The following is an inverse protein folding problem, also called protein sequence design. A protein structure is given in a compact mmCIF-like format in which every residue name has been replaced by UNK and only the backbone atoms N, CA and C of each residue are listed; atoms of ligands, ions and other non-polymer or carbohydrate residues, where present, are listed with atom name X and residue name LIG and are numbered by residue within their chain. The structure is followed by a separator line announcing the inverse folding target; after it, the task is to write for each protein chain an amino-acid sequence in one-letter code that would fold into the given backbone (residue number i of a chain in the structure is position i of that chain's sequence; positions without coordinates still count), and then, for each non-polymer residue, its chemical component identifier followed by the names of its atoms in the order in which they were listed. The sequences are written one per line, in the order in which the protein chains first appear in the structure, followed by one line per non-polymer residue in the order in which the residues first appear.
data_IF_675563440459
#
_entry.id   IF_675563440459
#
_cell.length_a   1.000
_cell.length_b   1.000
_cell.length_c   1.000
_cell.angle_alpha   90.00
_cell.angle_beta   90.00
_cell.angle_gamma   90.00
#
_symmetry.space_group_name_H-M   'P 1'
#
loop_
_entity.id
_entity.type
_entity.pdbx_description
1 polymer ?
#
# COMPACT_ATOMS: atom_id res chain seq x y z
N UNK A 1 12.29 -13.57 16.44
CA UNK A 1 11.42 -14.58 15.77
C UNK A 1 10.27 -14.49 15.23
N UNK A 2 10.36 -13.51 14.02
CA UNK A 2 9.43 -13.02 13.08
C UNK A 2 8.62 -14.29 13.17
N UNK A 3 6.99 -14.18 12.29
CA UNK A 3 6.19 -14.76 12.10
C UNK A 3 6.27 -15.11 9.75
N UNK A 4 5.82 -15.82 9.84
CA UNK A 4 6.05 -16.43 8.17
C UNK A 4 5.14 -15.48 7.40
N UNK A 5 4.39 -15.21 7.98
CA UNK A 5 3.32 -13.59 6.91
C UNK A 5 2.58 -12.81 7.92
N UNK A 6 2.85 -11.85 7.72
CA UNK A 6 2.47 -9.88 8.25
C UNK A 6 1.04 -9.71 7.44
N UNK A 7 -0.19 -9.59 8.01
CA UNK A 7 -1.57 -8.85 7.61
C UNK A 7 -1.02 -7.71 7.65
N UNK A 8 -1.37 -6.52 6.86
CA UNK A 8 -2.27 -5.08 7.16
C UNK A 8 -3.30 -5.06 7.63
N UNK A 9 -3.17 -4.53 8.74
CA UNK A 9 -4.63 -3.94 9.43
C UNK A 9 -4.98 -2.84 8.58
N UNK A 10 -5.23 -2.53 7.24
CA UNK A 10 -5.60 -1.42 6.28
C UNK A 10 -6.58 -2.08 5.74
N UNK A 11 -7.72 -1.27 5.43
CA UNK A 11 -9.03 -1.91 4.60
C UNK A 11 -8.44 -2.03 3.35
N UNK A 12 -7.65 -2.94 2.78
CA UNK A 12 -7.28 -2.65 1.13
C UNK A 12 -8.39 -2.77 0.64
N UNK A 13 -9.55 -3.74 0.83
CA UNK A 13 -10.50 -3.64 -0.43
C UNK A 13 -11.30 -2.45 -0.27
N UNK A 14 -11.69 -1.61 0.68
CA UNK A 14 -12.06 -0.45 0.87
C UNK A 14 -11.61 0.88 -0.12
N UNK A 15 -9.97 1.28 0.04
CA UNK A 15 -8.68 1.64 -0.27
C UNK A 15 -8.99 1.42 -1.87
N UNK A 16 -8.93 0.13 -2.13
CA UNK A 16 -9.25 -0.41 -3.45
C UNK A 16 -10.71 -0.02 -4.58
N UNK A 17 -11.40 0.30 -3.64
CA UNK A 17 -12.80 0.35 -4.12
C UNK A 17 -12.82 2.24 -4.29
N UNK A 18 -12.42 2.78 -3.28
CA UNK A 18 -12.41 4.24 -3.45
C UNK A 18 -11.49 4.60 -4.28
N UNK A 19 -10.15 4.34 -4.56
CA UNK A 19 -9.70 4.63 -5.52
C UNK A 19 -10.17 4.09 -6.74
N UNK A 20 -10.84 3.18 -7.30
CA UNK A 20 -11.68 2.99 -8.11
C UNK A 20 -13.00 4.11 -8.58
N UNK A 21 -13.83 4.17 -7.54
CA UNK A 21 -14.63 5.52 -7.56
C UNK A 21 -14.34 6.57 -8.33
N UNK A 22 -13.09 6.93 -8.26
CA UNK A 22 -12.15 8.31 -8.52
C UNK A 22 -11.57 7.67 -9.71
N UNK A 23 -11.71 7.11 -10.38
CA UNK A 23 -10.99 6.55 -12.17
C UNK A 23 -10.12 6.09 -11.76
N UNK A 24 -8.99 5.47 -10.81
CA UNK A 24 -7.85 5.17 -10.77
C UNK A 24 -7.91 3.52 -10.74
N UNK A 25 -7.42 2.77 -11.40
CA UNK A 25 -7.14 1.33 -11.34
C UNK A 25 -6.64 0.63 -10.44
N UNK A 26 -7.03 0.28 -9.63
CA UNK A 26 -6.50 -0.28 -8.24
C UNK A 26 -6.92 -1.49 -8.22
N UNK A 27 -6.29 -2.50 -7.58
CA UNK A 27 -6.47 -3.94 -7.36
C UNK A 27 -5.99 -4.13 -5.75
N UNK A 28 -6.37 -4.92 -4.64
CA UNK A 28 -5.34 -5.80 -3.79
C UNK A 28 -4.29 -6.65 -4.38
N UNK A 29 -2.93 -6.53 -3.36
CA UNK A 29 -2.58 -7.40 -3.56
C UNK A 29 -2.24 -8.49 -2.50
N UNK A 30 -1.73 -9.66 -2.65
CA UNK A 30 -1.97 -10.38 -1.93
C UNK A 30 -0.13 -11.18 -1.49
N UNK A 31 0.91 -10.21 -2.63
CA UNK A 31 2.18 -10.40 -2.09
C UNK A 31 2.94 -9.18 -2.37
N UNK A 32 4.20 -8.92 -1.89
CA UNK A 32 4.73 -7.72 -1.89
C UNK A 32 6.02 -7.72 -2.82
N UNK A 33 6.07 -9.01 -3.07
CA UNK A 33 7.34 -9.55 -3.60
C UNK A 33 8.55 -10.27 -2.23
N UNK A 34 9.91 -10.47 -2.53
CA UNK A 34 11.09 -11.26 -1.62
C UNK A 34 11.80 -9.82 -1.66
N UNK A 35 12.22 -8.47 -1.94
CA UNK A 35 13.04 -8.16 -2.41
C UNK A 35 12.66 -6.70 -0.99
N UNK A 36 13.60 -5.25 -1.18
CA UNK A 36 13.33 -4.33 -0.21
C UNK A 36 12.04 -4.20 0.14
N UNK A 37 11.12 -3.66 -0.81
CA UNK A 37 9.59 -3.23 -0.64
C UNK A 37 8.96 -3.96 0.11
N UNK A 38 9.00 -5.51 0.03
CA UNK A 38 8.56 -6.34 1.14
C UNK A 38 9.07 -6.46 2.73
N UNK A 39 10.65 -6.16 2.42
CA UNK A 39 11.30 -5.92 3.27
C UNK A 39 11.22 -5.13 4.57
N UNK A 40 10.70 -4.15 4.22
CA UNK A 40 10.14 -2.59 4.89
C UNK A 40 9.28 -3.02 5.30
N UNK A 41 8.09 -3.71 4.36
CA UNK A 41 6.31 -3.42 4.74
C UNK A 41 6.85 -4.82 6.05
N UNK A 42 7.00 -5.87 5.79
CA UNK A 42 7.44 -7.01 7.00
C UNK A 42 8.36 -6.44 8.23
N UNK A 43 9.41 -5.77 8.17
CA UNK A 43 10.12 -5.46 9.38
C UNK A 43 9.49 -3.98 10.19
N UNK A 44 8.41 -3.27 9.59
CA UNK A 44 7.43 -2.06 10.17
C UNK A 44 6.35 -3.49 10.71
N UNK A 45 5.41 -3.91 9.93
CA UNK A 45 5.03 -4.70 10.47
C UNK A 45 5.04 -5.48 11.89
N UNK A 46 6.16 -6.06 12.08
CA UNK A 46 6.81 -7.17 12.83
C UNK A 46 7.32 -6.16 13.82
N UNK A 47 7.75 -5.29 13.85
CA UNK A 47 8.08 -3.90 14.92
C UNK A 47 6.47 -3.54 15.54
N UNK A 48 5.91 -3.19 15.32
CA UNK A 48 4.35 -2.88 15.24
C UNK A 48 3.86 -4.10 15.92
N UNK A 49 3.81 -5.34 16.19
CA UNK A 49 3.21 -6.18 16.62
C UNK A 49 4.42 -6.46 17.99
N UNK A 50 5.52 -6.85 17.65
CA UNK A 50 6.40 -7.13 18.74
C UNK A 50 6.61 -6.22 20.00
N UNK A 51 5.97 -4.74 19.63
CA UNK A 51 6.22 -3.70 20.64
C UNK A 51 4.79 -3.06 20.83
N UNK A 52 3.94 -4.18 20.39
CA UNK A 52 2.23 -3.99 21.06
C UNK A 52 1.41 -2.66 20.48
N UNK A 53 1.83 -1.81 19.83
CA UNK A 53 1.91 -0.06 19.38
C UNK A 53 0.49 -0.03 18.45
N UNK A 54 -0.29 0.57 19.12
CA UNK A 54 -1.66 0.86 18.64
C UNK A 54 -1.38 1.58 17.09
N UNK A 55 -0.66 0.93 16.20
CA UNK A 55 -0.46 1.95 15.06
C UNK A 55 -0.82 1.07 13.74
N UNK A 56 -1.91 1.66 12.72
CA UNK A 56 -2.35 0.59 11.65
C UNK A 56 -1.49 0.66 10.49
N UNK A 57 -0.51 -0.14 9.60
CA UNK A 57 0.49 0.12 9.03
C UNK A 57 0.12 -0.65 7.45
N UNK A 58 0.47 -0.59 6.21
CA UNK A 58 0.22 -1.29 5.08
C UNK A 58 1.37 -0.30 4.08
N UNK A 59 1.25 -1.20 2.74
CA UNK A 59 1.90 -1.08 1.85
C UNK A 59 1.48 -0.71 0.46
N UNK A 60 1.73 0.13 -0.09
CA UNK A 60 0.87 0.15 -1.80
C UNK A 60 2.09 0.59 -3.01
N UNK A 61 2.21 -0.32 -3.66
CA UNK A 61 2.84 -0.30 -4.61
C UNK A 61 2.30 0.69 -6.03
N UNK A 62 2.90 1.41 -6.32
CA UNK A 62 2.55 2.35 -7.61
C UNK A 62 3.13 2.02 -9.10
N UNK A 63 2.75 2.59 -9.89
CA UNK A 63 3.16 2.02 -10.94
C UNK A 63 4.52 2.86 -11.45
N UNK A 64 5.45 2.66 -12.61
CA UNK A 64 6.40 3.54 -12.84
C UNK A 64 5.78 4.66 -13.15
N UNK A 65 6.50 6.15 -13.37
CA UNK A 65 6.26 7.53 -14.15
C UNK A 65 5.94 6.91 -15.15
N UNK A 66 5.41 8.04 -16.12
CA UNK A 66 5.42 7.94 -17.35
C UNK A 66 6.86 8.16 -18.48
N UNK A 67 7.34 9.15 -17.30
CA UNK A 67 8.72 9.52 -18.02
C UNK A 67 9.87 8.51 -17.89
N UNK A 68 9.30 7.20 -17.23
CA UNK A 68 9.86 6.18 -17.20
C UNK A 68 9.76 5.07 -17.93
N UNK A 69 8.27 4.79 -17.83
CA UNK A 69 7.78 3.87 -18.99
C UNK A 69 6.21 4.37 -19.69
N UNK A 70 6.38 3.71 -20.90
CA UNK A 70 4.85 4.14 -21.58
C UNK A 70 3.58 3.63 -20.94
N UNK A 71 3.44 2.89 -19.99
CA UNK A 71 2.41 2.29 -19.08
C UNK A 71 2.46 2.44 -18.12
N UNK A 72 3.33 3.69 -17.59
CA UNK A 72 3.56 4.68 -16.38
C UNK A 72 2.25 5.88 -16.12
N UNK A 73 2.10 5.90 -15.32
CA UNK A 73 1.14 7.23 -14.24
C UNK A 73 1.94 8.54 -14.05
N UNK A 74 1.19 9.67 -14.71
CA UNK A 74 1.45 10.62 -14.17
C UNK A 74 2.27 10.96 -12.95
N UNK A 75 2.57 12.11 -12.01
CA UNK A 75 3.06 12.16 -10.89
C UNK A 75 2.12 12.76 -10.04
N UNK A 76 1.10 13.41 -10.76
CA UNK A 76 -0.23 14.25 -9.84
C UNK A 76 -1.02 13.09 -9.60
N UNK A 77 -1.56 12.87 -10.81
CA UNK A 77 -2.33 11.05 -10.42
C UNK A 77 -2.02 10.81 -9.29
N UNK A 78 -0.56 10.03 -9.48
CA UNK A 78 0.00 9.33 -8.07
C UNK A 78 -0.14 9.58 -6.67
N UNK A 79 0.04 11.25 -6.52
CA UNK A 79 0.10 12.04 -5.60
C UNK A 79 -1.47 11.65 -5.08
N UNK A 80 -2.34 12.16 -5.83
CA UNK A 80 -4.08 12.38 -5.77
C UNK A 80 -4.66 10.56 -5.03
N UNK A 81 -4.08 9.84 -6.05
CA UNK A 81 -4.01 8.40 -5.60
C UNK A 81 -4.30 8.13 -4.28
N UNK A 82 -2.83 8.36 -4.03
CA UNK A 82 -2.36 8.21 -2.06
C UNK A 82 -2.57 9.11 -1.38
N UNK A 83 -3.67 10.29 -1.85
CA UNK A 83 -4.31 11.17 -1.14
C UNK A 83 -5.53 10.37 -0.50
N UNK A 84 -6.14 10.09 -1.68
CA UNK A 84 -7.38 9.08 -1.37
C UNK A 84 -7.56 7.96 -0.74
N UNK A 85 -6.08 7.22 -0.89
CA UNK A 85 -6.17 5.81 0.08
C UNK A 85 -5.81 6.07 1.65
N UNK A 86 -5.04 7.05 1.85
CA UNK A 86 -4.71 7.89 3.07
C UNK A 86 -6.18 8.18 3.49
N UNK A 87 -6.87 9.22 3.04
CA UNK A 87 -8.15 9.16 3.61
C UNK A 87 -8.63 7.94 3.78
N UNK A 88 -9.39 6.76 2.88
CA UNK A 88 -10.20 5.54 3.16
C UNK A 88 -9.19 4.92 3.95
N UNK A 89 -7.91 5.44 4.62
CA UNK A 89 -7.06 4.29 5.80
C UNK A 89 -7.87 4.50 7.04
N UNK A 90 -8.19 6.34 7.23
CA UNK A 90 -8.87 6.77 8.60
C UNK A 90 -10.09 6.25 8.85
N UNK A 91 -10.78 6.06 7.51
CA UNK A 91 -12.19 5.99 7.63
C UNK A 91 -12.82 4.29 8.14
#
# INVERSE_FOLDING_TARGET
NGRLIQISPLPAFKICNELRSHGYKAKPSFFAGTYACNFVFYSTLNYIDENELDIKDGFIHVPPLKSQRRYGMELNDMVNAIKIAIKASME
#
